data_IF_336581173891
#
_entry.id   IF_336581173891
#
_cell.length_a   1.000
_cell.length_b   1.000
_cell.length_c   1.000
_cell.angle_alpha   90.00
_cell.angle_beta   90.00
_cell.angle_gamma   90.00
#
_symmetry.space_group_name_H-M   'P 1'
#
loop_
_entity.id
_entity.type
_entity.pdbx_description
1 polymer ?
#
# COMPACT_ATOMS: atom_id res chain seq x y z
N UNK A 1 -10.02 -13.00 18.01
CA UNK A 1 -10.34 -12.39 17.81
C UNK A 1 -10.46 -12.57 16.88
N UNK A 2 -10.05 -13.16 16.67
CA UNK A 2 -10.22 -13.26 15.79
C UNK A 2 -10.69 -12.55 14.93
N UNK A 3 -10.89 -12.91 15.01
CA UNK A 3 -10.68 -12.31 14.42
C UNK A 3 -11.41 -12.47 14.06
N UNK A 4 -12.02 -13.02 13.93
CA UNK A 4 -12.53 -11.87 13.13
C UNK A 4 -11.36 -12.00 11.53
N UNK A 5 -11.12 -12.78 11.61
CA UNK A 5 -10.36 -12.56 10.30
C UNK A 5 -11.04 -11.66 9.26
N UNK A 6 -12.24 -11.93 8.71
CA UNK A 6 -12.80 -12.25 8.20
C UNK A 6 -13.64 -10.62 8.22
N UNK A 7 -13.35 -10.14 8.75
CA UNK A 7 -13.64 -8.78 9.14
C UNK A 7 -12.38 -7.52 9.33
N UNK A 8 -11.24 -8.04 8.96
CA UNK A 8 -9.68 -7.23 8.94
C UNK A 8 -9.40 -7.25 7.88
N UNK A 9 -9.40 -6.52 7.12
CA UNK A 9 -8.51 -6.89 5.69
C UNK A 9 -6.78 -7.26 6.65
N UNK A 10 -6.67 -8.27 5.57
CA UNK A 10 -5.37 -8.66 5.81
C UNK A 10 -4.21 -7.52 6.05
N UNK A 11 -3.28 -7.23 6.03
CA UNK A 11 -2.45 -6.16 5.94
C UNK A 11 -2.26 -5.60 4.26
N UNK A 12 -2.10 -4.86 4.35
CA UNK A 12 -2.06 -4.50 2.45
C UNK A 12 -1.38 -3.25 2.19
N UNK A 13 -0.26 -3.20 1.61
CA UNK A 13 0.47 -2.27 1.02
C UNK A 13 0.10 -2.22 -0.55
N UNK A 14 -0.61 -1.20 -0.77
CA UNK A 14 -1.07 -0.74 -2.22
C UNK A 14 0.19 -0.63 -3.30
N UNK A 15 -0.28 -1.59 -4.25
CA UNK A 15 0.96 -0.78 -5.50
C UNK A 15 0.19 0.42 -6.21
N UNK A 16 -0.87 0.12 -6.41
CA UNK A 16 -1.48 1.42 -6.41
C UNK A 16 -1.01 3.16 -5.46
N UNK A 17 -1.70 4.33 -6.87
CA UNK A 17 -1.44 5.20 -6.17
C UNK A 17 -2.20 5.94 -4.85
N UNK A 18 -1.47 5.96 -3.77
CA UNK A 18 -2.75 6.66 -2.72
C UNK A 18 -3.86 7.22 -3.23
N UNK A 19 -3.19 8.26 -4.06
CA UNK A 19 -4.63 9.20 -4.74
C UNK A 19 -6.01 8.46 -4.67
N UNK A 20 -6.15 6.90 -5.17
CA UNK A 20 -7.32 6.71 -5.39
C UNK A 20 -7.78 5.99 -4.09
N UNK A 21 -7.70 6.29 -2.95
CA UNK A 21 -8.05 5.24 -1.89
C UNK A 21 -9.09 6.20 -1.38
N UNK A 22 -10.52 5.76 -0.70
CA UNK A 22 -10.88 6.28 -0.27
C UNK A 22 -10.36 7.01 1.35
N UNK A 23 -10.87 7.59 2.09
CA UNK A 23 -10.99 7.99 3.20
C UNK A 23 -10.33 7.44 4.67
N UNK A 24 -11.15 6.07 4.70
CA UNK A 24 -10.77 4.84 5.50
C UNK A 24 -9.68 4.45 4.88
N UNK A 25 -9.46 3.79 3.88
CA UNK A 25 -8.21 3.56 2.62
C UNK A 25 -7.03 4.00 2.78
N UNK A 26 -7.18 5.33 3.25
CA UNK A 26 -5.82 5.73 3.51
C UNK A 26 -5.42 5.66 4.45
N UNK A 27 -6.21 6.41 5.45
CA UNK A 27 -5.77 6.21 7.12
C UNK A 27 -5.34 4.51 7.63
N UNK A 28 -5.98 3.59 6.89
CA UNK A 28 -5.84 2.03 6.83
C UNK A 28 -4.23 2.07 6.42
N UNK A 29 -4.29 2.68 5.19
CA UNK A 29 -2.59 2.11 4.41
C UNK A 29 -1.52 3.07 5.63
N UNK A 30 -1.81 4.19 5.76
CA UNK A 30 -0.79 5.23 6.98
C UNK A 30 -0.63 4.23 7.93
N UNK A 31 -1.21 3.20 8.47
CA UNK A 31 -1.38 2.71 9.88
C UNK A 31 -0.31 1.06 9.70
N UNK A 32 -1.02 0.63 8.89
CA UNK A 32 -0.30 -0.39 8.04
C UNK A 32 0.99 -0.35 7.74
N UNK A 33 1.28 0.55 6.84
CA UNK A 33 2.55 0.87 6.41
C UNK A 33 3.79 1.59 7.78
N UNK A 34 3.18 1.89 8.69
CA UNK A 34 3.88 2.46 10.06
C UNK A 34 4.29 0.66 10.56
N UNK A 35 3.17 0.09 10.79
CA UNK A 35 3.70 -1.52 11.47
C UNK A 35 4.68 -2.46 10.65
N UNK A 36 4.27 -1.73 9.19
CA UNK A 36 5.36 -2.51 8.13
C UNK A 36 6.64 -2.04 8.55
N UNK A 37 6.88 -0.68 8.74
CA UNK A 37 8.31 0.12 9.35
C UNK A 37 8.58 -0.79 10.60
N UNK A 38 7.96 -0.61 11.27
CA UNK A 38 8.28 -1.15 12.80
C UNK A 38 9.06 -2.78 12.21
N UNK A 39 8.42 -3.31 11.46
CA UNK A 39 8.38 -4.96 11.19
C UNK A 39 9.62 -5.10 10.94
N UNK A 40 9.71 -4.12 9.72
CA UNK A 40 11.42 -3.91 8.92
C UNK A 40 12.15 -3.67 9.46
N UNK A 41 12.30 -3.27 10.65
CA UNK A 41 13.45 -2.13 11.85
C UNK A 41 13.60 -3.52 13.00
N UNK A 42 12.66 -4.95 12.85
CA UNK A 42 12.85 -5.49 14.10
C UNK A 42 12.23 -5.45 15.02
N UNK A 43 11.27 -4.35 15.11
CA UNK A 43 10.91 -3.82 16.48
C UNK A 43 9.51 -4.70 17.23
N UNK A 44 9.26 -5.74 16.49
CA UNK A 44 8.15 -6.35 16.48
C UNK A 44 8.35 -7.74 16.22
N UNK A 45 7.66 -8.69 16.79
CA UNK A 45 8.27 -10.39 16.63
C UNK A 45 6.77 -10.93 15.38
N UNK A 46 5.53 -9.92 15.16
CA UNK A 46 4.59 -10.29 14.42
C UNK A 46 4.89 -9.91 13.01
N UNK A 47 4.15 -10.06 12.28
CA UNK A 47 4.06 -9.77 10.59
C UNK A 47 5.52 -10.25 9.73
N UNK A 48 6.91 -10.52 10.39
CA UNK A 48 7.89 -10.74 9.81
C UNK A 48 8.16 -11.34 8.60
N UNK A 49 7.09 -12.17 8.36
CA UNK A 49 6.70 -13.05 6.53
C UNK A 49 5.62 -12.37 6.29
N UNK A 50 5.24 -11.50 6.69
CA UNK A 50 4.11 -11.13 5.71
C UNK A 50 4.37 -10.93 4.29
N UNK A 51 3.22 -11.72 3.08
CA UNK A 51 3.80 -11.40 1.99
C UNK A 51 3.37 -10.05 1.46
N UNK A 52 2.84 -9.17 1.64
CA UNK A 52 2.96 -7.91 1.86
C UNK A 52 4.03 -7.17 1.99
N UNK A 53 4.53 -7.67 2.85
CA UNK A 53 6.04 -7.75 3.11
C UNK A 53 7.30 -7.77 2.31
N UNK A 54 7.08 -8.60 1.59
CA UNK A 54 8.23 -9.24 0.70
C UNK A 54 9.40 -8.75 -0.75
N UNK A 55 8.40 -7.63 -1.11
CA UNK A 55 8.29 -7.17 -1.70
C UNK A 55 10.03 -5.66 -1.58
N UNK A 56 9.71 -5.28 0.18
CA UNK A 56 10.40 -4.25 0.61
C UNK A 56 11.77 -5.25 1.39
N UNK A 57 11.24 -6.59 1.76
CA UNK A 57 12.22 -6.76 2.61
C UNK A 57 13.47 -7.17 1.94
N UNK A 58 13.00 -7.77 0.29
CA UNK A 58 14.70 -8.03 -0.40
C UNK A 58 15.20 -7.29 -1.16
N UNK A 59 14.50 -5.74 -0.52
CA UNK A 59 15.63 -4.67 -1.39
C UNK A 59 17.01 -4.31 0.30
N UNK A 60 17.85 -4.05 -0.68
CA UNK A 60 19.25 -3.69 0.54
C UNK A 60 18.89 -2.72 1.79
N UNK A 61 17.94 -2.15 2.05
CA UNK A 61 17.60 -1.35 2.72
C UNK A 61 16.08 -1.34 3.39
N UNK A 62 15.49 -2.37 3.41
CA UNK A 62 14.00 -2.34 3.74
C UNK A 62 13.53 -1.47 4.31
N UNK A 63 13.64 -0.25 5.72
CA UNK A 63 13.44 0.15 6.29
C UNK A 63 13.11 1.53 5.55
N UNK A 64 14.40 1.73 4.50
CA UNK A 64 14.64 2.88 3.81
C UNK A 64 13.38 3.04 2.80
N UNK A 65 13.06 1.64 2.17
CA UNK A 65 12.05 1.52 1.20
C UNK A 65 11.07 2.08 1.45
N UNK A 66 10.54 1.14 2.79
CA UNK A 66 9.35 1.29 3.46
C UNK A 66 9.05 2.91 3.85
N UNK A 67 10.00 3.79 4.20
CA UNK A 67 10.06 5.46 4.57
C UNK A 67 9.67 6.08 3.33
N UNK A 68 10.38 5.33 2.21
CA UNK A 68 9.98 6.14 0.92
C UNK A 68 8.38 6.09 0.09
N UNK A 69 7.70 4.64 0.65
CA UNK A 69 6.47 4.43 0.78
C UNK A 69 5.63 5.53 1.56
N UNK A 70 5.57 5.35 2.37
CA UNK A 70 5.42 6.58 3.83
C UNK A 70 5.70 7.54 3.40
N UNK A 71 6.65 8.03 2.62
CA UNK A 71 6.08 9.38 2.32
C UNK A 71 5.52 9.73 1.07
N UNK A 72 5.45 8.98 0.09
CA UNK A 72 3.97 9.33 -0.94
C UNK A 72 2.71 9.13 -0.14
N UNK A 73 2.21 8.37 0.71
CA UNK A 73 1.10 8.38 1.33
C UNK A 73 0.54 9.95 2.07
N UNK A 74 1.81 9.88 2.80
CA UNK A 74 1.99 11.34 3.62
C UNK A 74 1.68 12.48 2.88
N UNK A 75 2.25 12.40 1.35
CA UNK A 75 1.84 13.58 0.74
C UNK A 75 0.26 13.76 0.34
N UNK A 76 -0.01 12.66 -0.03
CA UNK A 76 -1.69 12.80 -0.47
C UNK A 76 -2.72 12.99 0.64
N UNK A 77 -2.39 12.21 1.90
CA UNK A 77 -2.70 12.85 3.24
C UNK A 77 -3.13 14.52 3.32
N UNK A 78 -1.68 15.19 2.77
CA UNK A 78 -1.36 16.37 3.39
C UNK A 78 -2.43 16.68 1.91
N UNK A 79 -3.01 16.77 0.78
CA UNK A 79 -3.21 17.12 -0.54
C UNK A 79 -4.65 17.11 -0.36
N UNK A 80 -5.24 16.03 1.06
CA UNK A 80 -6.64 16.13 1.62
C UNK A 80 -6.77 16.89 2.49
N UNK A 81 -5.57 17.59 3.12
CA UNK A 81 -5.48 18.29 4.73
C UNK A 81 -5.63 17.26 6.06
N UNK A 82 -5.25 16.37 5.48
CA UNK A 82 -5.01 15.64 6.86
C UNK A 82 -4.15 15.54 7.54
N UNK A 83 -3.87 15.48 8.83
CA UNK A 83 -2.38 15.84 9.73
C UNK A 83 -2.17 14.20 10.35
N UNK A 84 -1.36 13.70 9.35
CA UNK A 84 -0.85 12.27 9.85
C UNK A 84 0.88 13.02 10.34
N UNK A 85 0.96 12.61 11.20
CA UNK A 85 2.62 12.42 11.91
C UNK A 85 3.80 12.12 11.22
N UNK A 86 4.15 13.02 10.26
CA UNK A 86 4.94 12.72 9.56
C UNK A 86 6.63 12.34 10.64
N UNK A 87 6.98 13.03 11.68
CA UNK A 87 7.90 12.40 12.49
C UNK A 87 8.01 10.93 12.23
N UNK A 88 6.91 10.30 12.07
CA UNK A 88 7.02 8.70 12.61
C UNK A 88 7.27 7.88 10.94
N UNK A 89 7.81 8.78 10.06
CA UNK A 89 8.61 8.16 9.16
C UNK A 89 9.81 8.06 8.94
N UNK A 90 10.63 6.85 9.14
CA UNK A 90 11.84 6.46 8.84
C UNK A 90 12.72 7.74 8.70
N UNK A 91 13.89 8.13 8.85
CA UNK A 91 14.50 9.22 8.06
C UNK A 91 15.83 8.75 7.00
N UNK A 92 15.89 7.66 6.84
CA UNK A 92 16.71 6.77 6.05
C UNK A 92 16.29 6.84 4.23
N UNK A 93 17.11 7.92 3.50
CA UNK A 93 16.56 7.80 2.18
C UNK A 93 17.09 6.43 1.12
N UNK A 94 16.12 6.27 0.15
CA UNK A 94 15.67 4.99 -0.17
C UNK A 94 16.37 5.95 -1.84
N UNK A 95 17.09 4.98 -2.62
CA UNK A 95 17.12 5.51 -3.79
C UNK A 95 16.35 4.56 -5.07
N UNK A 96 16.00 4.98 -6.19
CA UNK A 96 15.26 3.93 -7.32
C UNK A 96 13.95 3.75 -6.65
N UNK A 97 13.72 3.09 -7.17
CA UNK A 97 12.33 2.47 -7.47
C UNK A 97 12.07 0.78 -7.50
N UNK A 98 11.15 -0.10 -6.85
CA UNK A 98 11.07 -1.21 -6.78
C UNK A 98 10.43 -1.57 -7.71
N UNK A 99 10.69 -2.51 -8.76
CA UNK A 99 9.66 -3.23 -9.69
C UNK A 99 8.56 -3.76 -9.39
N UNK A 100 7.42 -3.55 -10.14
CA UNK A 100 6.61 -4.49 -9.59
C UNK A 100 5.52 -5.24 -11.29
N UNK A 101 4.60 -5.70 -11.07
CA UNK A 101 3.68 -6.39 -12.54
C UNK A 101 2.68 -5.56 -12.78
N UNK A 102 2.37 -5.33 -13.76
CA UNK A 102 0.89 -4.91 -14.23
C UNK A 102 -0.03 -5.78 -14.12
N UNK A 103 0.27 -7.03 -13.95
CA UNK A 103 -0.78 -8.44 -13.51
C UNK A 103 -1.26 -7.79 -11.68
N UNK A 104 -0.28 -7.42 -11.49
CA UNK A 104 -0.70 -7.22 -9.94
C UNK A 104 -1.27 -5.76 -9.50
N UNK A 105 -0.96 -4.62 -10.41
CA UNK A 105 -1.47 -3.45 -10.40
C UNK A 105 -2.94 -3.38 -10.69
N UNK A 106 -3.26 -4.26 -11.37
CA UNK A 106 -4.91 -4.24 -12.15
C UNK A 106 -5.38 -5.01 -11.16
N UNK A 107 -4.56 -6.32 -10.77
CA UNK A 107 -5.52 -7.08 -9.92
C UNK A 107 -6.05 -6.52 -8.73
N UNK A 108 -5.24 -5.40 -8.20
CA UNK A 108 -5.34 -4.90 -6.90
C UNK A 108 -6.13 -3.25 -7.00
N UNK A 109 -6.46 -3.29 -8.68
CA UNK A 109 -7.21 -2.14 -8.85
C UNK A 109 -8.60 -2.73 -9.29
N UNK A 110 -9.07 -4.05 -9.04
CA UNK A 110 -10.90 -4.64 -9.51
C UNK A 110 -10.98 -4.87 -7.70
N UNK A 111 -9.48 -5.01 -7.09
CA UNK A 111 -9.95 -5.73 -5.16
C UNK A 111 -10.50 -4.08 -4.79
N UNK A 112 -9.82 -2.90 -5.20
CA UNK A 112 -9.80 -1.50 -4.61
C UNK A 112 -11.36 -1.15 -4.91
N UNK A 113 -11.94 -1.35 -6.30
CA UNK A 113 -12.92 -0.96 -6.49
C UNK A 113 -14.11 -2.02 -6.40
N UNK A 114 -13.99 -3.09 -5.49
CA UNK A 114 -14.60 -3.92 -5.48
C UNK A 114 -15.71 -3.18 -3.92
N UNK A 115 -14.01 -3.04 -3.24
CA UNK A 115 -14.11 -2.55 -1.77
C UNK A 115 -14.72 -1.15 -2.04
N UNK A 116 -14.34 -0.45 -2.93
CA UNK A 116 -15.32 1.02 -3.21
C UNK A 116 -16.68 1.00 -3.57
N UNK A 117 -17.53 0.04 -4.00
CA UNK A 117 -18.67 -0.30 -4.28
C UNK A 117 -19.24 -0.49 -2.98
N UNK A 118 -18.91 -0.66 -1.69
CA UNK A 118 -19.50 -1.20 -0.82
C UNK A 118 -19.25 -0.08 0.29
N UNK A 119 -18.11 0.49 0.28
CA UNK A 119 -17.26 1.47 1.44
C UNK A 119 -17.80 3.19 1.04
N UNK A 120 -17.71 3.31 -0.70
CA UNK A 120 -17.69 4.11 -0.87
C UNK A 120 -18.12 4.75 -2.06
N UNK A 121 -19.48 4.45 -2.34
CA UNK A 121 -19.45 4.34 -3.83
C UNK A 121 -19.68 5.77 -5.11
N UNK A 122 -19.24 6.58 -4.25
CA UNK A 122 -19.20 8.03 -5.16
C UNK A 122 -17.65 7.91 -5.49
N UNK A 123 -16.67 7.66 -4.42
CA UNK A 123 -15.66 7.62 -4.96
C UNK A 123 -15.29 6.67 -6.06
N UNK A 124 -15.89 5.35 -6.72
CA UNK A 124 -16.11 4.46 -7.48
C UNK A 124 -16.48 5.45 -8.08
N UNK A 125 -17.69 6.05 -8.58
CA UNK A 125 -17.95 6.86 -9.51
C UNK A 125 -16.53 8.13 -10.22
N UNK A 126 -16.15 8.83 -9.27
CA UNK A 126 -15.20 9.33 -9.53
C UNK A 126 -14.19 8.74 -10.26
N UNK A 127 -13.88 7.57 -10.03
CA UNK A 127 -12.69 6.84 -10.99
C UNK A 127 -13.93 5.82 -12.05
N UNK A 128 -14.38 6.03 -12.20
CA UNK A 128 -14.86 5.82 -13.65
C UNK A 128 -13.97 5.52 -14.89
N UNK A 129 -13.43 6.97 -15.08
CA UNK A 129 -13.19 6.57 -16.33
C UNK A 129 -11.58 6.42 -16.37
N UNK A 130 -10.70 6.29 -14.97
CA UNK A 130 -9.56 5.51 -15.18
C UNK A 130 -9.48 4.49 -15.48
N UNK A 131 -8.81 4.42 -16.60
CA UNK A 131 -8.55 3.22 -17.46
C UNK A 131 -7.21 2.02 -17.11
N UNK A 132 -6.02 2.81 -16.77
CA UNK A 132 -4.84 2.17 -16.28
C UNK A 132 -4.66 2.99 -15.38
N UNK A 133 -4.62 2.68 -13.68
CA UNK A 133 -4.38 3.19 -12.83
C UNK A 133 -2.73 3.06 -12.72
N UNK A 134 -2.23 4.55 -11.95
CA UNK A 134 -1.39 5.02 -12.03
C UNK A 134 -0.87 3.86 -10.68
N UNK A 135 0.87 3.50 -10.67
CA UNK A 135 1.27 3.29 -9.15
C UNK A 135 1.90 3.96 -8.33
N UNK A 136 1.98 3.43 -7.00
CA UNK A 136 2.46 4.46 -5.76
C UNK A 136 3.93 4.65 -6.70
N UNK A 137 4.55 6.15 -5.99
CA UNK A 137 5.37 6.71 -7.08
C UNK A 137 7.07 5.56 -6.55
N UNK A 138 6.79 4.58 -5.70
CA UNK A 138 8.03 3.78 -5.48
C UNK A 138 8.17 2.83 -6.85
N UNK A 139 6.99 2.49 -6.88
CA UNK A 139 6.63 0.99 -8.04
C UNK A 139 7.52 1.92 -9.59
N UNK A 140 8.01 0.79 -10.30
CA UNK A 140 8.08 0.74 -11.47
C UNK A 140 7.44 -0.25 -12.21
N UNK A 141 6.44 -0.07 -12.90
CA UNK A 141 5.59 -1.14 -13.59
C UNK A 141 6.37 -1.46 -14.87
N UNK A 142 6.45 -2.95 -14.41
CA UNK A 142 6.84 -4.02 -15.86
C UNK A 142 5.86 -5.25 -16.31
N UNK A 143 6.18 -5.25 -17.09
CA UNK A 143 5.03 -6.71 -17.75
C UNK A 143 5.36 -7.78 -16.72
N UNK A 144 4.24 -8.73 -16.67
CA UNK A 144 4.19 -9.84 -15.32
C UNK A 144 2.77 -9.60 -15.09
N UNK A 145 2.37 -10.98 -14.25
CA UNK A 145 1.67 -11.50 -13.63
C UNK A 145 1.05 -11.04 -12.56
N UNK A 146 0.30 -11.80 -12.07
CA UNK A 146 -0.35 -10.92 -10.72
C UNK A 146 0.79 -12.15 -9.92
N UNK A 147 1.45 -11.36 -8.44
CA UNK A 147 2.39 -11.94 -7.94
C UNK A 147 2.11 -13.50 -7.24
N UNK A 148 2.84 -14.18 -6.81
CA UNK A 148 2.39 -15.53 -6.01
C UNK A 148 2.24 -15.31 -5.04
N UNK A 149 3.25 -14.19 -4.49
CA UNK A 149 2.55 -13.91 -2.67
C UNK A 149 1.09 -13.97 -2.78
N UNK A 150 0.55 -13.10 -3.68
CA UNK A 150 -1.03 -12.24 -3.96
C UNK A 150 -1.72 -13.56 -3.45
N UNK A 151 -2.79 -13.36 -2.68
CA UNK A 151 -3.91 -14.26 -2.49
C UNK A 151 -5.18 -14.37 -3.05
N UNK A 152 -5.30 -14.32 -4.20
CA UNK A 152 -6.16 -14.25 -5.29
C UNK A 152 -7.65 -15.10 -4.60
N UNK A 153 -8.44 -14.26 -4.90
CA UNK A 153 -9.71 -14.70 -4.63
C UNK A 153 -10.97 -14.77 -5.85
#
# INVERSE_FOLDING_TARGET
MARIAGLIDPMRLWTLHPKYLDARGLVALWREALLAQKVLRGATRGYKHHPQLLRFAKTKHPPAALAAYLKAVHGEAGRRGYKFNGSKIGRRRFRGTLKETRGQLLYEWGHLKRKLKRRDPKRLRELALVKMPAPHPLFRIVSGKVRAWEKVQ
#
